data_IF_641973348861
#
_entry.id   IF_641973348861
#
_cell.length_a   1.000
_cell.length_b   1.000
_cell.length_c   1.000
_cell.angle_alpha   90.00
_cell.angle_beta   90.00
_cell.angle_gamma   90.00
#
_symmetry.space_group_name_H-M   'P 1'
#
loop_
_entity.id
_entity.type
_entity.pdbx_description
1 polymer ?
#
# COMPACT_ATOMS: atom_id res chain seq x y z
N UNK A 1 12.53 40.58 79.77
CA UNK A 1 13.57 39.71 80.76
C UNK A 1 13.80 38.50 80.04
N UNK A 2 15.11 38.82 79.49
CA UNK A 2 15.76 37.43 78.86
C UNK A 2 16.28 36.04 80.06
N UNK A 3 15.64 35.33 80.43
CA UNK A 3 16.25 34.46 80.92
C UNK A 3 17.20 33.82 80.24
N UNK A 4 18.29 33.39 81.15
CA UNK A 4 19.37 33.10 80.68
C UNK A 4 19.51 31.84 79.75
N UNK A 5 20.14 30.89 79.25
CA UNK A 5 20.11 29.54 78.94
C UNK A 5 20.44 28.68 80.56
N UNK A 6 21.45 29.51 81.49
CA UNK A 6 21.42 28.84 82.59
C UNK A 6 20.17 28.88 83.59
N UNK A 7 19.35 29.55 83.85
CA UNK A 7 18.52 29.92 84.65
C UNK A 7 17.30 29.13 84.31
N UNK A 8 17.11 28.54 82.31
CA UNK A 8 16.37 27.76 81.74
C UNK A 8 16.64 27.06 82.43
N UNK A 9 17.61 26.02 82.79
CA UNK A 9 18.42 24.75 82.72
C UNK A 9 17.74 24.45 84.13
N UNK A 10 18.31 25.36 85.10
CA UNK A 10 17.94 25.28 86.84
C UNK A 10 16.45 25.04 86.99
N UNK A 11 15.49 26.35 86.02
CA UNK A 11 14.42 25.88 86.37
C UNK A 11 14.16 24.37 85.53
N UNK A 12 14.50 23.83 84.87
CA UNK A 12 14.07 22.70 84.33
C UNK A 12 14.47 21.69 85.01
N UNK A 13 15.97 21.83 86.09
CA UNK A 13 16.22 20.95 86.78
C UNK A 13 15.53 21.21 88.26
N UNK A 14 15.25 21.99 89.22
CA UNK A 14 14.00 22.35 89.99
C UNK A 14 12.20 21.81 89.70
N UNK A 15 12.26 21.94 88.07
CA UNK A 15 10.67 21.18 87.82
C UNK A 15 10.96 19.91 87.32
N UNK A 16 11.89 19.62 87.17
CA UNK A 16 12.07 17.90 87.06
C UNK A 16 12.41 17.09 88.67
N UNK A 17 12.78 17.57 89.75
CA UNK A 17 13.00 17.34 91.01
C UNK A 17 11.69 17.41 92.03
N UNK A 18 11.25 18.47 91.76
CA UNK A 18 10.17 18.65 92.26
C UNK A 18 8.41 17.81 91.48
N UNK A 19 8.50 17.54 90.32
CA UNK A 19 7.47 17.08 89.75
C UNK A 19 7.53 15.97 89.03
N UNK A 20 8.55 15.59 89.17
CA UNK A 20 9.26 14.14 88.46
C UNK A 20 8.75 13.04 88.46
N UNK A 21 8.30 12.04 89.19
CA UNK A 21 7.40 11.46 89.21
C UNK A 21 6.08 11.43 88.33
N UNK A 22 5.22 12.21 88.51
CA UNK A 22 4.08 12.33 88.10
C UNK A 22 4.01 13.07 86.76
N UNK A 23 5.16 13.57 86.51
CA UNK A 23 5.12 13.69 85.15
C UNK A 23 5.88 12.94 84.16
N UNK A 24 6.80 12.24 84.43
CA UNK A 24 7.24 11.04 83.96
C UNK A 24 5.93 10.21 83.53
N UNK A 25 5.30 10.29 84.49
CA UNK A 25 3.83 9.01 84.43
C UNK A 25 2.53 9.31 83.26
N UNK A 26 2.85 10.98 83.07
CA UNK A 26 1.87 11.38 82.48
C UNK A 26 2.50 11.41 80.78
N UNK A 27 3.39 11.56 80.81
CA UNK A 27 4.38 11.69 79.36
C UNK A 27 4.68 10.08 79.09
N UNK A 28 4.90 9.41 79.98
CA UNK A 28 4.85 7.83 79.30
C UNK A 28 3.36 7.36 79.01
N UNK A 29 2.47 7.21 79.99
CA UNK A 29 0.68 7.18 79.36
C UNK A 29 0.39 8.19 78.02
N UNK A 30 0.84 9.13 77.80
CA UNK A 30 0.92 10.35 76.42
C UNK A 30 1.30 9.67 75.05
N UNK A 31 2.98 9.12 75.42
CA UNK A 31 3.61 8.41 74.37
C UNK A 31 3.07 6.98 74.40
N UNK A 32 2.51 6.12 74.93
CA UNK A 32 1.87 5.00 75.22
C UNK A 32 0.87 5.27 74.08
N UNK A 33 -0.40 6.37 74.67
CA UNK A 33 -1.44 6.39 73.77
C UNK A 33 -1.43 7.26 72.22
N UNK A 34 -0.04 7.66 71.68
CA UNK A 34 0.22 8.50 70.53
C UNK A 34 1.18 7.06 70.22
N UNK A 35 1.65 6.03 70.33
CA UNK A 35 2.03 5.19 69.71
C UNK A 35 1.42 4.00 69.33
N UNK A 36 -0.04 3.89 70.42
CA UNK A 36 -1.14 2.91 69.91
C UNK A 36 -1.90 3.33 68.68
N UNK A 37 -2.12 5.35 68.86
CA UNK A 37 -2.55 5.65 67.62
C UNK A 37 -2.01 5.66 67.08
N UNK A 38 -0.55 5.88 66.74
CA UNK A 38 0.34 5.78 65.40
C UNK A 38 0.25 4.56 64.82
N UNK A 39 0.04 3.29 65.71
CA UNK A 39 0.22 1.77 65.24
C UNK A 39 -1.02 1.65 64.41
N UNK A 40 -2.04 1.80 65.07
CA UNK A 40 -3.65 1.46 64.27
C UNK A 40 -3.86 2.40 62.90
N UNK A 41 -2.89 4.18 63.04
CA UNK A 41 -2.89 4.69 61.53
C UNK A 41 -2.33 3.65 60.65
N UNK A 42 -0.82 3.22 61.03
CA UNK A 42 -0.10 2.64 60.25
C UNK A 42 -0.74 1.16 59.43
N UNK A 43 -1.33 0.70 60.65
CA UNK A 43 -1.99 -0.47 60.47
C UNK A 43 -3.24 -0.34 59.23
N UNK A 44 -4.05 0.53 59.48
CA UNK A 44 -5.32 0.97 58.14
C UNK A 44 -4.39 1.50 56.93
N UNK A 45 -3.57 2.12 57.06
CA UNK A 45 -2.51 2.36 55.94
C UNK A 45 -2.24 1.71 55.01
N UNK A 46 -1.61 0.33 55.99
CA UNK A 46 -1.51 -0.69 55.38
C UNK A 46 -2.45 -1.91 55.02
N UNK A 47 -3.77 -1.81 55.58
CA UNK A 47 -4.77 -2.36 55.26
C UNK A 47 -5.48 -1.94 53.83
N UNK A 48 -5.28 -0.57 53.83
CA UNK A 48 -5.70 0.36 52.56
C UNK A 48 -4.86 -0.52 51.26
N UNK A 49 -3.63 0.40 51.44
CA UNK A 49 -2.60 -0.07 50.75
C UNK A 49 -2.70 -1.12 49.85
N UNK A 50 -2.91 -2.48 50.97
CA UNK A 50 -3.35 -4.02 50.72
C UNK A 50 -4.33 -4.35 49.73
N UNK A 51 -5.32 -3.48 50.25
CA UNK A 51 -6.49 -3.10 49.01
C UNK A 51 -6.18 -2.54 47.61
N UNK A 52 -5.74 -1.78 47.85
CA UNK A 52 -5.40 -0.51 46.62
C UNK A 52 -4.82 -1.86 45.71
N UNK A 53 -3.86 -2.72 45.96
CA UNK A 53 -3.33 -3.63 45.91
C UNK A 53 -3.72 -4.57 45.11
N UNK A 54 -4.54 -5.22 45.95
CA UNK A 54 -5.89 -6.36 44.99
C UNK A 54 -6.55 -6.09 44.18
N UNK A 55 -7.04 -4.35 44.34
CA UNK A 55 -7.86 -4.00 43.22
C UNK A 55 -6.97 -3.23 42.09
N UNK A 56 -5.65 -3.26 41.90
CA UNK A 56 -5.01 -3.27 40.79
C UNK A 56 -4.52 -4.46 39.68
N UNK A 57 -4.45 -5.67 41.03
CA UNK A 57 -3.71 -6.44 40.42
C UNK A 57 -5.55 -7.29 39.84
N UNK A 58 -6.21 -7.16 40.23
CA UNK A 58 -7.77 -7.36 39.47
C UNK A 58 -7.83 -6.85 37.88
N UNK A 59 -7.87 -5.59 38.31
CA UNK A 59 -7.93 -5.00 37.15
C UNK A 59 -6.69 -5.22 35.70
N UNK A 60 -5.76 -5.43 36.71
CA UNK A 60 -4.16 -5.84 35.29
C UNK A 60 -4.87 -7.14 34.91
N UNK A 61 -5.30 -8.29 35.93
CA UNK A 61 -5.81 -9.48 35.12
C UNK A 61 -6.99 -9.30 33.63
N UNK A 62 -7.92 -8.48 34.77
CA UNK A 62 -8.88 -8.38 33.79
C UNK A 62 -8.72 -7.56 32.24
N UNK A 63 -7.91 -6.43 32.25
CA UNK A 63 -7.10 -5.87 31.03
C UNK A 63 -6.04 -7.20 30.26
N UNK A 64 -5.27 -7.44 31.02
CA UNK A 64 -4.68 -8.69 29.99
C UNK A 64 -5.88 -9.71 28.95
N UNK A 65 -6.61 -10.29 30.09
CA UNK A 65 -7.39 -10.98 29.56
C UNK A 65 -8.55 -10.35 28.20
N UNK A 66 -8.83 -9.42 28.74
CA UNK A 66 -9.15 -8.50 27.42
C UNK A 66 -8.75 -8.44 25.98
N UNK A 67 -7.07 -7.65 26.50
CA UNK A 67 -6.43 -7.48 25.79
C UNK A 67 -5.79 -8.94 24.69
N UNK A 68 -5.85 -9.87 25.79
CA UNK A 68 -5.68 -11.25 24.76
C UNK A 68 -6.53 -11.76 23.84
N UNK A 69 -8.09 -11.71 24.34
CA UNK A 69 -9.33 -11.86 23.92
C UNK A 69 -9.26 -11.01 22.03
N UNK A 70 -8.96 -9.43 22.98
CA UNK A 70 -9.01 -8.49 21.56
C UNK A 70 -7.90 -8.92 20.46
N UNK A 71 -6.80 -9.33 20.92
CA UNK A 71 -5.70 -9.86 19.94
C UNK A 71 -6.16 -10.90 19.48
N UNK A 72 -6.80 -11.80 19.61
CA UNK A 72 -6.94 -13.12 19.10
C UNK A 72 -8.05 -12.71 18.26
N UNK A 73 -9.12 -12.01 18.82
CA UNK A 73 -10.16 -11.44 17.25
C UNK A 73 -9.51 -10.89 16.16
N UNK A 74 -8.67 -9.71 16.56
CA UNK A 74 -7.92 -9.33 15.34
C UNK A 74 -7.46 -10.42 14.34
N UNK A 75 -6.52 -11.13 15.17
CA UNK A 75 -5.63 -12.74 14.42
C UNK A 75 -6.68 -13.09 13.61
N UNK A 76 -7.82 -13.57 14.13
CA UNK A 76 -8.76 -14.40 13.09
C UNK A 76 -9.29 -13.21 11.95
N UNK A 77 -9.38 -12.11 12.66
CA UNK A 77 -10.06 -11.00 10.54
C UNK A 77 -9.09 -10.93 9.93
N UNK A 78 -7.63 -11.08 10.60
CA UNK A 78 -6.59 -10.78 9.62
C UNK A 78 -6.46 -12.41 8.59
N UNK A 79 -6.38 -13.43 9.22
CA UNK A 79 -6.64 -14.51 8.87
C UNK A 79 -8.05 -15.22 7.86
N UNK A 80 -8.90 -14.16 8.22
CA UNK A 80 -10.17 -14.26 7.28
C UNK A 80 -10.13 -12.97 6.23
N UNK A 81 -9.57 -12.42 6.82
CA UNK A 81 -8.58 -11.42 5.69
C UNK A 81 -8.64 -11.42 4.39
N UNK A 82 -7.13 -12.48 4.63
CA UNK A 82 -6.26 -12.27 3.80
C UNK A 82 -5.77 -14.19 3.61
N UNK A 83 -7.08 -14.95 3.74
CA UNK A 83 -7.13 -16.16 3.90
C UNK A 83 -7.86 -17.06 3.34
N UNK A 84 -8.85 -16.40 3.48
CA UNK A 84 -10.44 -16.75 3.84
C UNK A 84 -11.59 -15.55 2.40
N UNK A 85 -11.03 -14.28 2.09
CA UNK A 85 -11.76 -13.53 1.91
C UNK A 85 -12.23 -14.56 0.34
N UNK A 86 -13.82 -14.70 0.33
CA UNK A 86 -14.19 -15.13 -1.29
C UNK A 86 -14.02 -13.72 -2.31
N UNK A 87 -13.01 -15.16 -3.10
CA UNK A 87 -13.46 -14.30 -4.44
C UNK A 87 -14.80 -13.81 -5.24
N UNK A 88 -15.26 -12.88 -5.33
CA UNK A 88 -16.37 -12.67 -6.09
C UNK A 88 -16.68 -12.63 -7.44
N UNK A 89 -16.11 -13.43 -7.92
CA UNK A 89 -16.44 -13.66 -9.11
C UNK A 89 -16.03 -15.43 -8.77
N UNK A 90 -16.99 -16.21 -9.51
CA UNK A 90 -17.51 -17.40 -9.40
C UNK A 90 -16.32 -17.94 -10.59
N UNK A 91 -15.88 -19.45 -9.91
CA UNK A 91 -14.79 -19.48 -11.22
C UNK A 91 -15.36 -20.56 -12.37
N UNK A 92 -14.97 -20.29 -13.23
CA UNK A 92 -15.12 -21.03 -14.55
C UNK A 92 -14.19 -21.93 -14.80
N UNK A 93 -15.07 -22.89 -15.84
CA UNK A 93 -14.04 -23.61 -15.43
C UNK A 93 -13.57 -24.01 -17.13
N UNK A 94 -11.97 -24.09 -16.46
CA UNK A 94 -10.81 -23.59 -17.96
C UNK A 94 -10.29 -24.96 -18.38
N UNK A 95 -10.84 -25.18 -20.01
CA UNK A 95 -10.28 -26.29 -20.71
C UNK A 95 -8.85 -25.44 -21.73
N UNK A 96 -8.14 -26.18 -21.52
CA UNK A 96 -6.72 -26.12 -21.46
C UNK A 96 -6.93 -25.87 -23.35
N UNK A 97 -5.89 -25.38 -24.20
CA UNK A 97 -6.13 -25.19 -25.63
C UNK A 97 -5.05 -26.02 -25.94
N UNK A 98 -5.09 -26.84 -26.58
CA UNK A 98 -4.35 -28.21 -27.10
C UNK A 98 -2.76 -27.42 -27.64
N UNK A 99 -1.98 -27.82 -26.99
CA UNK A 99 -0.27 -27.41 -27.03
C UNK A 99 -0.18 -27.88 -28.47
N UNK A 100 0.27 -26.47 -29.59
CA UNK A 100 0.73 -27.03 -30.90
C UNK A 100 2.24 -27.10 -30.49
N UNK A 101 2.88 -28.12 -31.35
CA UNK A 101 4.55 -28.36 -31.28
C UNK A 101 5.19 -27.46 -31.60
N UNK A 102 6.03 -26.10 -30.88
CA UNK A 102 6.81 -25.26 -31.33
C UNK A 102 7.78 -26.09 -32.62
N UNK A 103 7.82 -25.02 -33.77
CA UNK A 103 8.22 -25.88 -35.35
C UNK A 103 9.16 -24.28 -35.21
N UNK A 104 9.99 -24.48 -36.49
CA UNK A 104 11.13 -24.04 -37.52
C UNK A 104 11.85 -23.06 -36.47
N UNK A 105 11.82 -21.50 -36.18
CA UNK A 105 12.91 -20.29 -35.52
C UNK A 105 12.53 -20.57 -33.69
N UNK A 106 11.86 -20.83 -33.80
CA UNK A 106 11.34 -20.68 -32.22
C UNK A 106 12.05 -21.97 -32.16
N UNK A 107 12.74 -23.18 -31.93
CA UNK A 107 13.61 -24.37 -32.09
C UNK A 107 14.72 -23.43 -31.55
N UNK A 108 15.42 -22.25 -31.84
CA UNK A 108 16.54 -22.14 -31.91
C UNK A 108 16.67 -21.00 -30.81
N UNK A 109 17.98 -22.09 -30.01
CA UNK A 109 18.62 -21.14 -28.83
C UNK A 109 18.98 -20.22 -29.41
N UNK A 110 18.58 -18.55 -28.45
CA UNK A 110 19.06 -18.10 -28.74
C UNK A 110 20.23 -17.33 -27.99
N UNK A 111 21.23 -17.11 -28.43
CA UNK A 111 22.29 -16.57 -27.10
C UNK A 111 22.15 -15.48 -27.11
N UNK A 112 22.42 -15.38 -25.27
CA UNK A 112 22.40 -14.24 -24.49
C UNK A 112 23.68 -13.73 -23.82
N UNK A 113 24.44 -14.49 -24.75
CA UNK A 113 25.59 -13.91 -23.86
C UNK A 113 26.26 -12.44 -24.42
N UNK A 114 25.86 -11.63 -25.51
CA UNK A 114 25.65 -10.18 -25.74
C UNK A 114 25.05 -9.55 -25.36
N UNK A 115 24.05 -9.69 -24.26
CA UNK A 115 24.01 -8.50 -23.36
C UNK A 115 24.11 -7.21 -22.92
N UNK A 116 23.40 -6.01 -22.94
CA UNK A 116 23.91 -4.93 -22.81
C UNK A 116 23.16 -4.31 -21.34
N UNK A 117 23.20 -4.01 -20.36
CA UNK A 117 22.59 -3.50 -19.34
C UNK A 117 21.89 -2.10 -19.49
N UNK A 118 21.27 -1.46 -19.96
CA UNK A 118 20.68 -0.14 -20.08
C UNK A 118 20.59 0.24 -18.88
N UNK A 119 20.85 1.52 -18.14
CA UNK A 119 20.99 2.01 -17.05
C UNK A 119 19.67 2.91 -17.10
N UNK A 120 18.80 3.32 -16.61
CA UNK A 120 17.51 3.66 -16.98
C UNK A 120 17.49 5.07 -15.71
N UNK A 121 18.65 5.09 -14.30
CA UNK A 121 18.90 5.95 -13.72
C UNK A 121 17.42 5.77 -12.67
N UNK A 122 16.66 7.00 -12.03
CA UNK A 122 16.05 6.61 -11.32
C UNK A 122 14.52 5.75 -11.30
N UNK A 123 14.14 5.42 -12.97
CA UNK A 123 13.69 5.04 -13.24
C UNK A 123 13.34 3.46 -12.78
N UNK A 124 12.00 2.97 -12.85
CA UNK A 124 12.09 1.23 -12.43
C UNK A 124 11.04 0.29 -12.97
N UNK A 125 10.68 -0.77 -12.91
CA UNK A 125 9.42 -1.23 -13.66
C UNK A 125 9.02 -0.97 -14.83
N UNK A 126 10.02 -1.32 -15.84
CA UNK A 126 9.64 -1.34 -17.05
C UNK A 126 8.89 -1.89 -17.57
N UNK A 127 7.60 -2.07 -18.14
CA UNK A 127 6.47 -2.89 -18.48
C UNK A 127 6.25 -2.91 -20.40
N UNK A 128 6.80 -1.63 -20.87
CA UNK A 128 6.70 -1.87 -22.62
C UNK A 128 8.00 -0.91 -22.76
N UNK A 129 8.22 -1.55 -24.15
CA UNK A 129 9.51 -1.01 -24.26
C UNK A 129 9.47 -1.39 -26.29
N UNK A 130 9.95 -0.04 -27.09
CA UNK A 130 9.96 0.57 -27.98
C UNK A 130 11.27 1.14 -28.86
N UNK A 131 11.49 0.69 -29.48
CA UNK A 131 12.59 0.98 -30.49
C UNK A 131 12.33 2.25 -31.51
N UNK A 132 12.50 3.33 -31.64
CA UNK A 132 12.19 4.44 -33.02
C UNK A 132 12.96 4.98 -33.23
N UNK A 133 13.88 5.58 -35.05
CA UNK A 133 14.38 6.35 -34.94
C UNK A 133 16.30 6.52 -34.18
N UNK A 134 16.36 5.14 -33.91
CA UNK A 134 17.44 4.85 -33.06
C UNK A 134 17.55 4.92 -31.57
N UNK A 135 16.33 5.23 -31.43
CA UNK A 135 16.48 5.75 -29.62
C UNK A 135 15.16 4.51 -29.36
N UNK A 136 15.38 3.86 -27.64
CA UNK A 136 14.63 3.30 -26.82
C UNK A 136 13.63 3.57 -26.35
N UNK A 137 12.03 3.50 -26.09
CA UNK A 137 11.33 4.38 -25.33
C UNK A 137 10.80 3.34 -24.23
N UNK A 138 10.41 3.62 -23.18
CA UNK A 138 10.23 2.67 -21.77
C UNK A 138 8.75 3.34 -20.92
N UNK A 139 8.00 2.87 -21.03
CA UNK A 139 7.36 2.59 -20.07
C UNK A 139 7.61 2.43 -18.43
N UNK A 140 7.86 3.45 -17.88
CA UNK A 140 8.40 3.05 -16.40
C UNK A 140 8.19 3.95 -15.33
N UNK A 141 8.34 3.98 -14.04
CA UNK A 141 7.51 4.03 -12.84
C UNK A 141 8.86 5.31 -12.69
N UNK A 142 8.66 6.27 -11.90
CA UNK A 142 9.41 7.65 -11.04
C UNK A 142 9.04 6.93 -9.50
N UNK A 143 10.98 6.34 -8.86
CA UNK A 143 10.76 5.32 -7.75
C UNK A 143 10.89 6.63 -7.02
N UNK A 144 10.66 8.08 -7.01
CA UNK A 144 10.05 8.99 -5.85
C UNK A 144 8.99 9.21 -4.99
N UNK A 145 8.11 8.58 -5.99
CA UNK A 145 6.51 8.39 -5.56
C UNK A 145 5.79 7.36 -5.01
N UNK A 146 6.00 6.70 -4.46
CA UNK A 146 5.40 5.71 -3.08
C UNK A 146 3.87 5.97 -3.62
N UNK A 147 3.70 7.27 -3.01
CA UNK A 147 2.26 7.77 -2.84
C UNK A 147 1.13 8.49 -3.91
N UNK A 148 1.65 8.61 -4.82
CA UNK A 148 1.26 8.95 -6.25
C UNK A 148 1.75 8.16 -7.38
N UNK A 149 0.83 7.13 -8.22
CA UNK A 149 1.67 6.31 -9.01
C UNK A 149 1.66 7.12 -10.36
N UNK A 150 2.49 7.42 -10.71
CA UNK A 150 2.79 8.29 -11.70
C UNK A 150 3.59 7.16 -12.18
N UNK A 151 3.56 7.17 -13.81
CA UNK A 151 4.43 6.23 -15.08
C UNK A 151 4.72 7.73 -16.31
N UNK A 152 6.23 7.31 -16.12
CA UNK A 152 6.57 8.48 -17.18
C UNK A 152 6.96 7.52 -18.19
N UNK A 153 6.57 7.92 -19.77
CA UNK A 153 7.14 7.74 -20.83
C UNK A 153 8.99 8.12 -20.74
N UNK A 154 9.65 7.38 -20.73
CA UNK A 154 10.82 7.34 -20.57
C UNK A 154 11.90 7.40 -22.09
N UNK A 155 12.49 8.17 -22.42
CA UNK A 155 13.47 7.90 -23.77
C UNK A 155 14.96 7.88 -23.23
N UNK A 156 15.18 7.02 -24.39
CA UNK A 156 16.75 6.80 -23.61
C UNK A 156 17.86 6.59 -24.96
N UNK A 157 18.81 7.32 -25.42
CA UNK A 157 20.03 6.43 -26.29
C UNK A 157 20.99 5.24 -25.73
N UNK A 158 20.50 5.19 -24.51
CA UNK A 158 21.51 3.88 -23.34
C UNK A 158 22.49 4.50 -23.11
N UNK A 159 22.70 5.84 -22.72
CA UNK A 159 23.64 6.37 -21.78
C UNK A 159 22.69 7.28 -20.72
N UNK A 160 21.75 7.91 -21.06
CA UNK A 160 20.79 8.69 -20.23
C UNK A 160 19.25 8.48 -20.51
N UNK A 161 18.67 8.08 -19.76
CA UNK A 161 16.97 8.30 -19.75
C UNK A 161 16.46 9.70 -19.63
N UNK A 162 15.58 10.01 -20.03
CA UNK A 162 14.54 11.62 -19.67
C UNK A 162 13.12 11.02 -19.97
N UNK A 163 12.61 11.21 -19.05
CA UNK A 163 10.64 11.51 -19.19
C UNK A 163 10.72 12.54 -20.32
N UNK A 164 9.71 12.01 -21.18
CA UNK A 164 9.16 12.94 -22.21
C UNK A 164 7.59 13.30 -22.14
N UNK A 165 7.02 12.64 -21.55
CA UNK A 165 5.92 12.58 -20.75
C UNK A 165 5.48 11.73 -19.28
N UNK A 166 4.44 12.57 -18.56
CA UNK A 166 4.02 12.15 -17.56
C UNK A 166 2.69 11.51 -17.42
N UNK A 167 2.18 10.28 -16.60
CA UNK A 167 0.93 10.55 -16.30
C UNK A 167 0.32 9.60 -15.34
N UNK A 168 -0.83 10.39 -14.83
CA UNK A 168 -1.28 9.79 -13.19
C UNK A 168 -1.62 8.04 -13.77
N UNK A 169 -1.23 7.49 -12.65
CA UNK A 169 -1.86 6.25 -12.56
C UNK A 169 -0.39 5.40 -13.06
N UNK A 170 -1.05 4.16 -14.51
CA UNK A 170 -0.20 3.09 -14.55
C UNK A 170 -0.16 3.34 -16.30
N UNK A 171 1.23 3.25 -16.85
CA UNK A 171 1.28 3.73 -18.07
C UNK A 171 1.44 2.51 -18.64
N UNK A 172 0.33 1.09 -19.38
CA UNK A 172 0.18 0.41 -19.40
C UNK A 172 0.82 -0.10 -20.89
N UNK A 173 1.03 0.40 -21.84
CA UNK A 173 1.16 0.00 -22.72
C UNK A 173 1.02 1.66 -23.92
N UNK A 174 2.20 1.55 -24.95
CA UNK A 174 2.06 2.75 -25.69
C UNK A 174 2.68 1.82 -27.42
N UNK A 175 2.65 2.82 -28.09
CA UNK A 175 2.77 2.75 -29.35
C UNK A 175 2.73 3.95 -30.41
N UNK A 176 3.32 4.14 -31.35
CA UNK A 176 3.48 5.30 -32.30
C UNK A 176 2.74 5.00 -33.16
N UNK A 177 1.75 6.40 -34.24
CA UNK A 177 1.65 6.26 -35.33
C UNK A 177 2.65 6.70 -36.32
N UNK A 178 2.26 6.85 -37.43
CA UNK A 178 2.94 7.61 -38.46
C UNK A 178 3.60 9.15 -38.55
N UNK A 179 2.84 9.65 -37.67
CA UNK A 179 2.74 10.97 -37.46
C UNK A 179 3.66 11.31 -36.49
N UNK A 180 4.25 10.81 -35.49
CA UNK A 180 5.04 10.60 -34.62
C UNK A 180 4.27 11.12 -33.13
N UNK A 181 3.21 10.62 -33.59
CA UNK A 181 1.82 10.95 -31.99
C UNK A 181 1.96 8.93 -30.89
N UNK A 182 1.87 9.55 -29.98
CA UNK A 182 2.04 8.60 -29.25
C UNK A 182 0.22 8.21 -28.61
N UNK A 183 0.05 7.18 -28.67
CA UNK A 183 -0.82 6.21 -28.22
C UNK A 183 -0.30 5.74 -27.56
N UNK A 184 -1.31 5.30 -26.14
CA UNK A 184 -0.71 4.85 -24.82
C UNK A 184 -2.43 4.56 -23.97
N UNK A 185 -2.29 3.57 -23.53
CA UNK A 185 -3.09 3.08 -22.56
C UNK A 185 -2.72 3.16 -20.59
N UNK A 186 -3.94 4.02 -20.14
CA UNK A 186 -3.41 4.45 -19.24
C UNK A 186 -4.57 4.09 -18.01
N UNK A 187 -4.01 3.54 -16.77
CA UNK A 187 -4.42 2.87 -16.27
C UNK A 187 -4.86 3.67 -14.23
N UNK A 188 -6.01 3.91 -14.11
CA UNK A 188 -5.76 4.65 -12.93
C UNK A 188 -7.51 4.04 -11.85
N UNK A 189 -7.75 4.46 -10.91
CA UNK A 189 -8.20 4.17 -10.03
C UNK A 189 -10.03 4.01 -10.23
N UNK A 190 -10.01 5.46 -11.47
CA UNK A 190 -11.15 5.61 -12.01
C UNK A 190 -11.63 4.53 -13.51
N UNK A 191 -10.67 3.81 -13.52
CA UNK A 191 -10.60 2.79 -14.94
C UNK A 191 -9.48 3.18 -15.88
N UNK A 192 -9.69 2.11 -16.68
CA UNK A 192 -8.77 2.24 -17.98
C UNK A 192 -8.98 3.29 -18.88
N UNK A 193 -7.83 4.07 -19.57
CA UNK A 193 -8.42 4.87 -20.86
C UNK A 193 -7.38 4.47 -21.68
N UNK A 194 -7.38 5.13 -22.74
CA UNK A 194 -6.97 5.01 -23.98
C UNK A 194 -6.69 6.54 -24.53
N UNK A 195 -5.63 6.76 -24.39
CA UNK A 195 -4.94 8.62 -24.49
C UNK A 195 -4.31 8.16 -25.92
N UNK A 196 -4.05 10.01 -26.06
CA UNK A 196 -3.13 10.52 -27.17
C UNK A 196 -2.22 11.75 -26.55
N UNK A 197 -0.84 11.69 -26.98
CA UNK A 197 -0.14 12.73 -26.96
C UNK A 197 0.92 12.87 -28.60
N UNK A 198 0.10 13.93 -28.79
CA UNK A 198 1.00 14.86 -29.85
C UNK A 198 2.65 14.84 -29.83
N UNK A 199 2.49 14.55 -30.93
CA UNK A 199 4.43 14.98 -31.03
C UNK A 199 4.66 16.19 -30.90
N UNK A 200 4.20 17.10 -31.48
CA UNK A 200 4.80 18.66 -31.21
C UNK A 200 4.42 19.39 -29.67
N UNK A 201 3.62 18.53 -28.87
CA UNK A 201 3.23 18.71 -27.55
C UNK A 201 3.52 17.76 -26.49
N UNK A 202 4.26 16.76 -26.57
CA UNK A 202 5.33 16.05 -25.71
C UNK A 202 5.62 16.56 -24.77
N UNK A 203 4.68 16.35 -22.79
CA UNK A 203 5.06 16.86 -22.07
C UNK A 203 3.99 17.92 -21.56
N UNK A 204 2.56 18.32 -22.44
CA UNK A 204 1.25 18.76 -22.32
C UNK A 204 0.67 17.90 -21.83
N UNK A 205 -0.47 18.30 -21.36
CA UNK A 205 -1.54 16.86 -21.04
C UNK A 205 -2.21 16.23 -22.12
N UNK A 206 -1.89 14.61 -21.96
CA UNK A 206 -2.60 13.92 -22.52
C UNK A 206 -3.95 13.92 -22.64
N UNK A 207 -4.24 13.56 -24.31
CA UNK A 207 -5.96 14.04 -24.65
C UNK A 207 -6.25 12.33 -24.25
N UNK A 208 -7.80 12.44 -23.34
CA UNK A 208 -8.15 11.18 -23.04
C UNK A 208 -9.33 10.85 -24.68
N UNK A 209 -8.93 9.79 -24.93
CA UNK A 209 -9.44 9.52 -26.26
C UNK A 209 -11.04 8.57 -26.31
N UNK A 210 -10.32 7.72 -25.55
CA UNK A 210 -11.73 6.55 -25.07
C UNK A 210 -11.54 6.49 -23.47
N UNK A 211 -12.65 6.39 -22.63
CA UNK A 211 -12.79 6.71 -21.41
C UNK A 211 -14.17 5.33 -20.90
N UNK A 212 -15.00 4.88 -21.77
CA UNK A 212 -15.86 4.04 -21.61
C UNK A 212 -15.84 3.39 -23.12
N UNK A 213 -17.09 2.46 -22.73
CA UNK A 213 -17.70 1.73 -23.88
C UNK A 213 -19.16 1.44 -23.16
N UNK A 214 -19.97 1.37 -23.83
CA UNK A 214 -21.24 1.21 -23.89
C UNK A 214 -21.92 2.08 -22.31
N UNK A 215 -21.37 2.86 -22.09
CA UNK A 215 -21.94 3.77 -20.92
C UNK A 215 -20.75 3.15 -19.54
N UNK A 216 -20.22 2.19 -19.84
CA UNK A 216 -19.10 1.73 -18.43
C UNK A 216 -17.89 2.19 -18.74
N UNK A 217 -17.21 2.33 -17.88
CA UNK A 217 -15.56 2.19 -17.75
C UNK A 217 -14.63 1.25 -18.14
N UNK A 218 -13.67 1.52 -19.15
CA UNK A 218 -13.08 0.41 -19.58
C UNK A 218 -12.22 -0.07 -18.58
N UNK A 219 -11.95 -1.81 -18.37
CA UNK A 219 -11.49 -2.61 -17.62
C UNK A 219 -10.23 -2.12 -17.38
N UNK A 220 -9.31 -3.19 -17.01
CA UNK A 220 -7.67 -2.94 -16.96
C UNK A 220 -7.37 -3.26 -18.50
N UNK A 221 -6.85 -2.11 -19.00
CA UNK A 221 -6.16 -1.42 -20.08
C UNK A 221 -4.37 -2.14 -20.54
N UNK A 222 -4.44 -2.41 -20.96
CA UNK A 222 -2.63 -3.61 -20.71
C UNK A 222 -2.23 -3.41 -22.21
N UNK A 223 -2.20 -3.12 -23.03
CA UNK A 223 -1.52 -3.05 -24.23
C UNK A 223 -2.10 -2.50 -25.48
N UNK A 224 -1.14 -1.13 -26.41
CA UNK A 224 -1.34 -0.51 -27.43
C UNK A 224 -1.02 -0.89 -28.53
N UNK A 225 -1.35 -0.65 -30.00
CA UNK A 225 -0.87 -0.90 -31.04
C UNK A 225 -1.12 0.28 -32.18
N UNK A 226 -0.69 0.27 -32.98
CA UNK A 226 -1.09 1.18 -34.35
C UNK A 226 -0.87 0.47 -35.69
N UNK A 227 -1.74 0.31 -36.09
CA UNK A 227 -1.86 -0.26 -37.55
C UNK A 227 -1.25 1.01 -38.76
N UNK A 228 -0.47 0.44 -39.89
CA UNK A 228 -0.34 1.50 -40.87
C UNK A 228 -1.04 1.51 -41.26
N UNK A 229 -2.35 1.57 -41.29
CA UNK A 229 -3.84 2.45 -42.00
C UNK A 229 -3.95 3.41 -40.83
N UNK A 230 -3.68 3.49 -40.08
CA UNK A 230 -3.78 4.65 -38.68
C UNK A 230 -4.75 4.19 -37.50
N UNK A 231 -5.12 2.59 -37.65
CA UNK A 231 -6.36 2.29 -36.61
C UNK A 231 -5.35 1.78 -35.46
N UNK A 232 -5.99 2.00 -34.02
CA UNK A 232 -5.50 1.68 -32.60
C UNK A 232 -6.51 0.56 -32.48
N UNK A 233 -5.01 -0.23 -32.13
CA UNK A 233 -5.86 -1.69 -31.60
C UNK A 233 -5.43 -1.42 -30.08
N UNK A 234 -5.91 -1.93 -29.19
CA UNK A 234 -5.98 -1.70 -27.77
C UNK A 234 -6.55 -2.81 -27.04
N UNK A 235 -5.69 -3.37 -25.99
CA UNK A 235 -6.22 -4.49 -25.10
C UNK A 235 -6.71 -4.40 -24.01
N UNK A 236 -7.61 -4.86 -23.33
CA UNK A 236 -8.35 -4.72 -22.11
C UNK A 236 -8.13 -5.91 -21.68
N UNK A 237 -7.45 -6.29 -19.82
CA UNK A 237 -6.44 -7.53 -19.87
C UNK A 237 -7.96 -8.23 -19.16
N UNK A 238 -8.74 -7.31 -18.45
CA UNK A 238 -9.94 -7.77 -17.46
C UNK A 238 -11.09 -6.33 -17.47
N UNK A 239 -12.09 -6.97 -17.25
CA UNK A 239 -13.18 -6.10 -17.46
C UNK A 239 -13.27 -5.65 -15.77
N UNK A 240 -12.89 -6.11 -14.72
CA UNK A 240 -12.86 -6.08 -13.34
C UNK A 240 -11.75 -5.15 -12.44
N UNK A 241 -11.66 -5.37 -11.79
CA UNK A 241 -10.24 -5.15 -10.96
C UNK A 241 -9.29 -3.72 -11.39
N UNK A 242 -9.80 -2.93 -11.90
CA UNK A 242 -8.72 -1.45 -12.81
C UNK A 242 -8.12 -1.12 -11.76
N UNK A 243 -9.30 -0.87 -10.95
CA UNK A 243 -8.90 0.09 -9.83
C UNK A 243 -7.52 -0.06 -8.88
N UNK A 244 -7.38 -1.41 -8.81
CA UNK A 244 -6.14 -1.86 -7.76
C UNK A 244 -5.37 -2.00 -8.70
N UNK A 245 -5.06 -1.42 -10.13
CA UNK A 245 -4.20 -2.00 -10.65
C UNK A 245 -4.04 -3.11 -11.67
N UNK A 246 -3.26 -3.20 -12.86
CA UNK A 246 -3.49 -3.84 -14.20
C UNK A 246 -2.60 -5.23 -13.14
N UNK A 247 -1.42 -5.80 -12.43
CA UNK A 247 -1.50 -7.09 -11.63
C UNK A 247 -2.57 -7.40 -10.90
N UNK A 248 -3.16 -6.72 -10.16
CA UNK A 248 -4.31 -6.87 -9.61
C UNK A 248 -5.16 -7.73 -10.29
N UNK A 249 -5.83 -6.64 -11.00
CA UNK A 249 -6.66 -7.53 -12.06
C UNK A 249 -6.70 -8.61 -12.84
N UNK A 250 -5.26 -8.97 -13.33
CA UNK A 250 -4.75 -9.78 -14.41
C UNK A 250 -4.75 -11.03 -13.04
N UNK A 251 -4.82 -10.96 -11.81
CA UNK A 251 -4.12 -11.79 -10.61
C UNK A 251 -5.79 -12.47 -10.32
N UNK A 252 -6.91 -11.11 -10.40
CA UNK A 252 -8.47 -11.84 -10.06
C UNK A 252 -8.47 -12.28 -11.35
N UNK A 253 -8.53 -12.29 -12.08
CA UNK A 253 -8.98 -12.87 -13.71
C UNK A 253 -8.58 -14.22 -14.05
N UNK A 254 -7.28 -14.79 -13.70
CA UNK A 254 -6.51 -15.85 -13.44
C UNK A 254 -7.05 -17.01 -12.14
N UNK A 255 -7.52 -16.23 -11.45
CA UNK A 255 -7.69 -16.75 -9.73
C UNK A 255 -9.19 -16.72 -10.37
N UNK A 256 -10.02 -16.09 -10.82
CA UNK A 256 -11.45 -16.72 -10.92
C UNK A 256 -11.37 -17.26 -12.28
N UNK A 257 -10.47 -17.77 -13.58
CA UNK A 257 -10.78 -18.58 -14.33
C UNK A 257 -11.58 -18.09 -15.22
N UNK A 258 -12.23 -16.31 -15.11
CA UNK A 258 -12.70 -15.62 -16.19
C UNK A 258 -11.92 -15.31 -17.40
N UNK A 259 -12.82 -15.13 -18.82
CA UNK A 259 -12.49 -14.89 -19.83
C UNK A 259 -13.12 -13.64 -20.52
N UNK A 260 -12.40 -12.59 -19.63
CA UNK A 260 -13.32 -11.05 -19.50
C UNK A 260 -12.91 -9.96 -20.12
N UNK A 261 -11.01 -10.80 -20.84
CA UNK A 261 -10.37 -10.02 -21.32
C UNK A 261 -10.95 -9.53 -23.09
N UNK A 262 -10.67 -8.45 -23.98
CA UNK A 262 -10.98 -8.01 -24.79
C UNK A 262 -9.95 -7.42 -25.81
N UNK A 263 -9.97 -7.45 -26.73
CA UNK A 263 -9.03 -6.58 -27.96
C UNK A 263 -10.49 -5.76 -29.13
N UNK A 264 -9.81 -4.00 -28.85
CA UNK A 264 -10.97 -3.57 -29.74
C UNK A 264 -9.60 -2.80 -30.72
N UNK A 265 -10.46 -2.24 -31.66
CA UNK A 265 -9.86 -1.27 -32.47
C UNK A 265 -10.59 0.35 -32.59
N UNK A 266 -10.32 1.19 -32.12
CA UNK A 266 -10.62 2.60 -32.31
C UNK A 266 -9.94 2.73 -33.97
N UNK A 267 -11.01 3.47 -34.75
CA UNK A 267 -10.70 4.04 -35.71
C UNK A 267 -11.04 5.78 -35.54
N UNK A 268 -9.68 6.71 -36.07
CA UNK A 268 -9.54 7.92 -35.29
C UNK A 268 -9.93 9.01 -35.94
N UNK A 269 -10.49 7.71 -37.50
CA UNK A 269 -11.02 8.86 -38.80
C UNK A 269 -12.69 9.00 -38.41
N UNK A 270 -13.06 7.73 -37.67
CA UNK A 270 -14.45 7.68 -37.99
C UNK A 270 -14.95 7.91 -36.41
N UNK A 271 -13.66 8.27 -35.12
CA UNK A 271 -14.43 8.22 -33.76
C UNK A 271 -15.05 7.09 -33.02
N UNK A 272 -15.00 5.71 -33.80
CA UNK A 272 -15.73 4.78 -34.11
C UNK A 272 -14.84 3.88 -32.76
N UNK A 273 -15.26 2.79 -31.84
CA UNK A 273 -14.85 1.65 -31.40
C UNK A 273 -15.54 0.52 -31.58
N UNK A 274 -14.78 -0.76 -32.22
CA UNK A 274 -15.08 -1.80 -32.68
C UNK A 274 -14.52 -3.12 -31.58
N UNK A 275 -15.48 -3.75 -31.24
CA UNK A 275 -14.82 -5.04 -30.09
C UNK A 275 -14.58 -6.10 -31.75
N UNK A 276 -13.15 -6.22 -31.39
CA UNK A 276 -12.60 -7.76 -32.58
C UNK A 276 -12.46 -8.43 -31.81
N UNK A 277 -12.08 -8.84 -30.53
CA UNK A 277 -11.47 -10.33 -29.93
C UNK A 277 -12.11 -10.45 -28.40
N UNK A 278 -13.15 -11.27 -28.21
CA UNK A 278 -13.41 -11.06 -26.34
C UNK A 278 -13.28 -12.41 -25.87
N UNK A 279 -13.55 -12.94 -24.80
CA UNK A 279 -13.45 -14.18 -24.16
C UNK A 279 -11.72 -14.62 -24.09
N UNK A 280 -10.90 -13.63 -23.64
CA UNK A 280 -9.66 -13.70 -23.88
C UNK A 280 -9.30 -13.55 -22.47
N UNK A 281 -8.77 -14.59 -21.52
CA UNK A 281 -8.42 -14.73 -19.91
C UNK A 281 -7.39 -13.64 -20.18
N UNK A 282 -6.72 -12.66 -19.40
CA UNK A 282 -5.75 -11.97 -19.25
C UNK A 282 -5.59 -11.36 -20.15
N UNK A 283 -6.09 -10.30 -21.44
CA UNK A 283 -5.01 -10.04 -22.81
C UNK A 283 -4.04 -8.98 -21.93
N UNK A 284 -2.63 -9.41 -22.21
CA UNK A 284 -1.57 -8.39 -21.23
C UNK A 284 -1.09 -7.99 -23.01
N UNK A 285 -0.67 -8.61 -23.76
CA UNK A 285 0.03 -8.22 -24.92
C UNK A 285 -0.65 -7.87 -26.07
N UNK A 286 -0.31 -6.85 -26.78
CA UNK A 286 -0.23 -7.18 -28.67
C UNK A 286 0.46 -6.82 -29.55
N UNK A 287 0.25 -7.48 -30.56
CA UNK A 287 1.20 -7.12 -31.70
C UNK A 287 0.18 -7.44 -32.90
N UNK A 288 0.91 -6.24 -34.10
CA UNK A 288 0.22 -6.67 -34.98
C UNK A 288 1.35 -7.51 -36.12
N UNK A 289 0.79 -8.16 -37.03
CA UNK A 289 1.61 -8.71 -38.21
C UNK A 289 2.01 -7.59 -39.26
N UNK A 290 2.87 -7.97 -39.76
CA UNK A 290 3.51 -7.09 -40.92
C UNK A 290 2.74 -7.14 -42.01
N UNK A 291 1.55 -8.58 -42.74
CA UNK A 291 1.16 -8.27 -43.39
C UNK A 291 -0.60 -8.14 -43.22
#
# INVERSE_FOLDING_TARGET
>A
MRIGLIEFLLILAIASLTVGPRVALFVDRWMRRANRANAMAARRRAEYAAQMAAERDAMLKRFRTASTVFGVGILLVLVYALGFRPIDTPPQAYKAPDLRQETGAMQTAVSTDRKTRLELGEYQGVDCIRAKDGLLYAAAWNGAALKKRTSDLVRTDGGHAAAILSVEGELTGFAFDAAGDVWLTQLTTAGGTLCRAKHDSWGAAVEQVVTQLDGAPLGAVSAVEVSPAGKVYFAVAAAAGAENGLESALRTELLAHTATGCVYVYDPAARTVEKVLGGVAGAAGLALSPD
#
